data_IF_794025776422
#
_entry.id   IF_794025776422
#
_cell.length_a   1.000
_cell.length_b   1.000
_cell.length_c   1.000
_cell.angle_alpha   90.00
_cell.angle_beta   90.00
_cell.angle_gamma   90.00
#
_symmetry.space_group_name_H-M   'P 1'
#
loop_
_entity.id
_entity.type
_entity.pdbx_description
1 polymer ?
#
# COMPACT_ATOMS: atom_id res chain seq x y z
N UNK A 1 12.48 9.38 2.93
CA UNK A 1 11.61 8.39 2.48
C UNK A 1 12.10 7.47 1.65
N UNK A 2 11.93 6.17 1.71
CA UNK A 2 12.01 4.97 1.01
C UNK A 2 10.82 4.80 0.27
N UNK A 3 10.95 4.20 -1.01
CA UNK A 3 9.90 3.02 -1.93
C UNK A 3 9.29 2.30 -1.37
N UNK A 4 9.94 1.85 -0.11
CA UNK A 4 9.65 0.48 0.16
C UNK A 4 8.93 1.10 1.96
N UNK A 5 9.04 2.14 2.29
CA UNK A 5 8.59 2.82 3.38
C UNK A 5 7.15 3.27 3.11
N UNK A 6 7.44 4.04 1.51
CA UNK A 6 6.27 4.31 1.19
C UNK A 6 5.28 3.64 0.82
N UNK A 7 5.52 2.40 0.13
CA UNK A 7 4.35 1.48 0.24
C UNK A 7 4.12 0.98 1.38
N UNK A 8 4.54 0.92 2.45
CA UNK A 8 4.32 0.05 3.92
C UNK A 8 3.71 0.81 4.30
N UNK A 9 3.80 2.37 4.35
CA UNK A 9 2.55 3.59 5.04
C UNK A 9 1.28 3.81 4.46
N UNK A 10 1.56 3.41 2.77
CA UNK A 10 0.59 4.14 2.22
C UNK A 10 -0.79 2.73 2.29
N UNK A 11 0.07 1.10 2.09
CA UNK A 11 -1.08 0.26 2.82
C UNK A 11 -1.91 0.11 3.76
N UNK A 12 -0.91 0.54 5.02
CA UNK A 12 -1.29 0.81 6.61
C UNK A 12 -2.13 1.73 6.62
N UNK A 13 -2.50 2.92 5.60
CA UNK A 13 -3.24 3.67 5.63
C UNK A 13 -4.51 3.59 5.06
N UNK A 14 -4.39 2.30 3.77
CA UNK A 14 -5.31 1.89 3.30
C UNK A 14 -6.38 0.84 3.90
N UNK A 15 -5.61 0.19 4.30
CA UNK A 15 -5.96 -0.70 4.91
C UNK A 15 -6.59 -0.79 6.33
N UNK A 16 -6.07 0.42 6.48
CA UNK A 16 -6.45 0.71 8.15
C UNK A 16 -7.83 1.27 7.61
N UNK A 17 -8.40 2.17 6.80
CA UNK A 17 -9.34 2.77 7.01
C UNK A 17 -10.62 1.72 6.29
N UNK A 18 -9.85 0.53 5.29
CA UNK A 18 -10.91 -0.30 4.71
C UNK A 18 -11.47 -0.99 6.29
N UNK A 19 -10.24 -1.10 7.24
CA UNK A 19 -10.51 -2.01 8.67
C UNK A 19 -11.56 -1.71 9.42
N UNK A 20 -10.87 -0.32 9.71
CA UNK A 20 -11.71 0.49 10.78
C UNK A 20 -12.91 1.20 10.38
N UNK A 21 -12.96 1.71 9.49
CA UNK A 21 -14.08 2.46 8.83
C UNK A 21 -14.82 2.55 7.50
N UNK A 22 -14.42 1.63 6.61
CA UNK A 22 -15.46 0.80 5.70
C UNK A 22 -16.06 1.38 4.58
N UNK A 23 -16.24 2.47 5.18
CA UNK A 23 -16.91 3.38 3.89
C UNK A 23 -16.10 3.62 2.59
N UNK A 24 -16.84 3.56 1.35
CA UNK A 24 -16.54 3.59 -0.09
C UNK A 24 -15.89 5.22 -0.29
N UNK A 25 -16.20 6.44 0.85
CA UNK A 25 -15.85 7.42 0.01
C UNK A 25 -14.43 7.71 1.24
N UNK A 26 -14.43 6.92 1.97
CA UNK A 26 -13.46 7.21 3.23
C UNK A 26 -12.10 6.33 2.29
N UNK A 27 -12.63 5.28 2.45
CA UNK A 27 -11.53 4.34 1.21
C UNK A 27 -10.90 4.87 0.05
N UNK A 28 -11.94 5.81 -0.79
CA UNK A 28 -11.23 6.42 -1.60
C UNK A 28 -10.21 7.74 -1.37
N UNK A 29 -10.83 8.59 -0.49
CA UNK A 29 -9.75 9.66 0.10
C UNK A 29 -8.59 8.97 1.24
N UNK A 30 -8.30 7.70 1.41
CA UNK A 30 -7.34 7.17 2.12
C UNK A 30 -6.40 7.22 0.86
N UNK A 31 -7.05 6.21 0.05
CA UNK A 31 -6.11 5.97 -1.46
C UNK A 31 -5.74 7.41 -1.84
N UNK A 32 -6.16 8.21 -2.54
CA UNK A 32 -6.49 9.60 -2.74
C UNK A 32 -5.29 10.20 -2.23
N UNK A 33 -5.20 10.03 -0.99
CA UNK A 33 -4.10 11.17 -0.41
C UNK A 33 -2.98 10.76 0.06
N UNK A 34 -2.86 8.98 -0.32
CA UNK A 34 -1.69 8.20 -0.21
C UNK A 34 -1.13 8.24 -1.41
N UNK A 35 -1.63 8.10 -2.78
CA UNK A 35 -1.43 8.49 -3.81
C UNK A 35 -1.00 9.52 -4.42
N UNK A 36 -1.02 10.84 -3.34
CA UNK A 36 -0.44 12.05 -3.66
C UNK A 36 0.69 12.17 -3.04
N UNK A 37 1.17 12.04 -1.70
CA UNK A 37 2.63 12.67 -1.03
C UNK A 37 3.17 11.60 -1.33
N UNK A 38 2.33 9.80 -1.26
CA UNK A 38 3.58 8.52 -1.42
C UNK A 38 4.01 8.12 -2.59
N UNK A 39 2.97 8.54 -4.10
CA UNK A 39 3.10 7.90 -5.14
C UNK A 39 4.03 8.32 -6.29
N UNK A 40 5.21 9.68 -5.85
CA UNK A 40 5.59 10.45 -6.95
C UNK A 40 7.02 9.05 -5.92
N UNK A 41 7.15 8.81 -4.47
CA UNK A 41 8.54 8.49 -4.05
C UNK A 41 8.64 6.76 -4.14
N UNK A 42 7.32 6.02 -4.53
CA UNK A 42 7.39 4.28 -4.38
C UNK A 42 6.96 4.32 -5.63
N UNK A 43 5.59 4.81 -6.82
CA UNK A 43 5.08 4.36 -7.76
C UNK A 43 3.68 4.55 -7.08
N UNK A 44 3.42 4.12 -6.16
CA UNK A 44 1.65 4.43 -4.92
C UNK A 44 0.85 3.29 -5.93
N UNK A 45 2.15 1.96 -5.83
CA UNK A 45 0.75 0.67 -6.15
C UNK A 45 -0.05 0.80 -4.49
N UNK A 46 0.52 0.57 -3.57
CA UNK A 46 -0.33 0.11 -2.00
C UNK A 46 -1.29 -1.30 -2.46
N UNK A 47 -0.12 -2.02 -3.34
CA UNK A 47 -1.62 -3.04 -3.79
C UNK A 47 -0.63 -4.12 -4.58
N UNK A 48 -0.51 -5.07 -3.98
CA UNK A 48 0.06 -6.83 -4.80
C UNK A 48 -0.34 -6.71 -6.18
N UNK A 49 -1.56 -6.17 -6.59
CA UNK A 49 -1.91 -6.52 -7.43
C UNK A 49 -1.39 -5.79 -8.76
N UNK A 50 -1.60 -4.13 -8.58
CA UNK A 50 -0.95 -2.82 -8.83
C UNK A 50 0.68 -3.13 -9.00
N UNK A 51 1.30 -3.71 -8.26
CA UNK A 51 2.84 -3.96 -8.57
C UNK A 51 3.04 -4.79 -9.48
N UNK A 52 2.29 -6.19 -9.51
CA UNK A 52 2.24 -7.01 -10.56
C UNK A 52 2.18 -6.70 -11.82
N UNK A 53 0.89 -5.73 -12.36
CA UNK A 53 0.97 -5.13 -13.23
C UNK A 53 1.98 -4.02 -13.72
N UNK A 54 2.71 -3.50 -12.85
CA UNK A 54 3.63 -2.59 -13.03
C UNK A 54 4.86 -3.47 -13.29
N UNK A 55 5.09 -4.48 -12.56
CA UNK A 55 5.98 -5.56 -13.10
C UNK A 55 5.94 -6.11 -14.63
N UNK A 56 4.71 -6.41 -14.94
CA UNK A 56 4.80 -6.86 -16.11
C UNK A 56 4.69 -6.14 -17.30
N UNK A 57 4.21 -4.95 -17.01
CA UNK A 57 4.36 -3.75 -17.70
C UNK A 57 5.76 -3.14 -17.94
N UNK A 58 7.18 -3.59 -16.98
CA UNK A 58 8.09 -3.15 -17.42
C UNK A 58 8.53 -1.95 -16.64
N UNK A 59 7.56 -1.33 -15.63
CA UNK A 59 7.62 -0.09 -15.03
C UNK A 59 8.43 -0.08 -13.35
N UNK A 60 8.80 -1.41 -13.14
CA UNK A 60 9.33 -1.47 -11.63
C UNK A 60 9.92 -2.69 -11.92
N UNK A 61 11.37 -2.71 -11.49
CA UNK A 61 12.56 -3.85 -11.14
C UNK A 61 11.95 -5.51 -10.76
N UNK A 62 11.97 -6.30 -11.23
CA UNK A 62 11.83 -7.18 -10.23
C UNK A 62 12.19 -7.45 -8.48
N UNK A 63 13.38 -6.93 -8.30
CA UNK A 63 13.93 -6.92 -6.79
C UNK A 63 12.67 -5.62 -5.93
N UNK A 64 12.53 -4.58 -6.75
CA UNK A 64 11.74 -3.09 -6.07
C UNK A 64 10.30 -4.29 -6.38
N UNK A 65 9.72 -5.05 -7.34
CA UNK A 65 8.22 -5.26 -7.20
C UNK A 65 8.52 -6.24 -5.90
N UNK A 66 9.01 -6.95 -6.08
CA UNK A 66 9.20 -7.92 -4.70
C UNK A 66 9.31 -7.13 -3.45
N UNK A 67 10.08 -6.55 -2.85
CA UNK A 67 10.05 -5.27 -1.78
C UNK A 67 8.81 -4.57 -1.66
N UNK A 68 8.38 -4.30 -2.38
CA UNK A 68 6.73 -3.28 -2.68
C UNK A 68 5.63 -4.79 -2.03
N UNK A 69 5.90 -5.70 -2.78
CA UNK A 69 4.71 -6.96 -2.35
C UNK A 69 4.69 -7.14 -0.83
N UNK A 70 6.63 -7.35 -0.59
CA UNK A 70 6.26 -7.45 1.11
C UNK A 70 6.27 -6.41 1.89
N UNK A 71 6.27 -5.23 1.70
CA UNK A 71 6.33 -4.19 1.79
C UNK A 71 4.68 -4.26 2.33
N UNK A 72 3.54 -4.34 1.09
CA UNK A 72 2.45 -4.21 1.27
C UNK A 72 1.85 -5.19 2.05
N UNK A 73 2.30 -6.41 1.98
CA UNK A 73 2.12 -7.91 3.32
C UNK A 73 1.98 -7.22 4.61
N UNK A 74 3.23 -7.26 4.87
CA UNK A 74 3.65 -6.41 6.70
C UNK A 74 2.85 -5.14 6.64
N UNK A 75 2.35 -4.66 5.92
CA UNK A 75 1.22 -3.36 6.64
C UNK A 75 -0.04 -4.13 6.87
N UNK A 76 -0.86 -5.05 6.05
CA UNK A 76 -2.00 -5.57 5.95
C UNK A 76 -2.24 -6.59 7.27
N UNK A 77 -0.75 -7.41 7.30
CA UNK A 77 -0.53 -7.89 8.61
C UNK A 77 -0.57 -7.35 10.20
N UNK A 78 -0.20 -5.95 9.88
CA UNK A 78 -0.20 -4.91 11.05
C UNK A 78 -1.01 -4.55 11.46
N UNK A 79 -2.23 -4.14 10.56
CA UNK A 79 -3.30 -3.58 10.69
C UNK A 79 -4.28 -4.89 10.78
N UNK A 80 -4.44 -6.08 10.72
CA UNK A 80 -4.84 -7.23 11.27
C UNK A 80 -4.64 -7.75 12.62
N UNK A 81 -3.32 -7.71 12.81
CA UNK A 81 -2.90 -8.19 14.12
C UNK A 81 -3.00 -6.87 15.63
N UNK A 82 -3.23 -5.28 14.83
CA UNK A 82 -3.90 -4.19 15.60
C UNK A 82 -5.00 -4.49 15.88
N UNK A 83 -6.40 -5.21 14.62
CA UNK A 83 -7.62 -5.16 14.95
C UNK A 83 -8.00 -6.20 15.76
N UNK A 84 -7.13 -7.49 15.58
CA UNK A 84 -7.36 -8.08 16.53
C UNK A 84 -6.80 -8.60 17.85
N UNK A 85 -6.46 -7.76 18.58
CA UNK A 85 -5.97 -6.75 19.74
C UNK A 85 -6.96 -6.02 20.58
N UNK A 86 -7.97 -5.87 19.84
CA UNK A 86 -9.02 -4.68 20.22
C UNK A 86 -10.61 -5.05 20.58
#
# INVERSE_FOLDING_TARGET
MTPILAEFLGTLLLIGTISYVGTPLAIGAALAVAAYFLGPISGGHFNPAVTLWAFLSNKVSPNRAMMHVAAQFLAAVSIFALKAAM
#
